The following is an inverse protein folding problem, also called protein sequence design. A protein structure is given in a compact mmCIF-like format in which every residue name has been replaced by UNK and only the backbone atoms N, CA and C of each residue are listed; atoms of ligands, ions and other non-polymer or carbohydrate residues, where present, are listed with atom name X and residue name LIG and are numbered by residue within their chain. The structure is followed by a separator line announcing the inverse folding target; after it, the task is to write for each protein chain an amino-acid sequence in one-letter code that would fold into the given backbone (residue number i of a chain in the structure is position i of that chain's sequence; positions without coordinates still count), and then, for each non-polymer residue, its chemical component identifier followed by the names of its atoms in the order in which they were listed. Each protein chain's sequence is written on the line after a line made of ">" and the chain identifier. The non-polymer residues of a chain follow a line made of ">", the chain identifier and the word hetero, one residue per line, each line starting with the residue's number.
data_IF_396423579097
#
_entry.id   IF_396423579097
#
_cell.length_a   1.000
_cell.length_b   1.000
_cell.length_c   1.000
_cell.angle_alpha   90.00
_cell.angle_beta   90.00
_cell.angle_gamma   90.00
#
_symmetry.space_group_name_H-M   'P 1'
#
loop_
_entity.id
_entity.type
_entity.pdbx_description
1 polymer ?
#
# COMPACT_ATOMS: atom_id res chain seq x y z
N UNK A 1 -33.97 -1.27 -12.09
CA UNK A 1 -33.34 -0.77 -10.64
C UNK A 1 -31.89 -0.75 -11.12
N UNK A 2 -31.55 0.48 -11.03
CA UNK A 2 -29.96 0.47 -11.07
C UNK A 2 -29.25 -0.38 -9.69
N UNK A 3 -29.05 -1.40 -9.60
CA UNK A 3 -27.29 -1.89 -9.28
C UNK A 3 -26.78 -0.65 -8.60
N UNK A 4 -27.28 0.10 -7.39
CA UNK A 4 -26.27 1.34 -6.68
C UNK A 4 -24.86 0.50 -7.07
N UNK A 5 -23.87 0.65 -7.92
CA UNK A 5 -22.54 0.51 -7.71
C UNK A 5 -21.81 0.82 -6.82
N UNK A 6 -21.58 0.24 -5.67
CA UNK A 6 -21.10 0.59 -4.59
C UNK A 6 -19.77 1.22 -4.51
N UNK A 7 -19.54 2.48 -4.44
CA UNK A 7 -17.46 2.56 -4.83
C UNK A 7 -16.85 2.20 -3.63
N UNK A 8 -15.57 1.91 -4.14
CA UNK A 8 -14.75 1.45 -3.48
C UNK A 8 -13.34 1.57 -3.68
N UNK A 9 -12.55 1.79 -2.69
CA UNK A 9 -11.49 2.42 -2.36
C UNK A 9 -10.45 1.13 -2.00
N UNK A 10 -9.23 0.84 -2.56
CA UNK A 10 -8.05 0.35 -2.22
C UNK A 10 -6.79 1.38 -2.05
N UNK A 11 -5.81 0.56 -0.57
CA UNK A 11 -4.95 1.53 -0.52
C UNK A 11 -4.01 0.36 -0.11
N UNK A 12 -2.97 0.44 -1.34
CA UNK A 12 -2.17 -0.73 -1.37
C UNK A 12 -0.74 0.43 -0.70
N UNK A 13 0.01 -0.51 0.48
CA UNK A 13 1.57 0.16 1.00
C UNK A 13 2.41 -0.91 0.72
N UNK A 14 3.17 -0.54 0.25
CA UNK A 14 4.30 -1.45 -0.22
C UNK A 14 5.61 -1.49 0.29
N UNK A 15 6.23 -2.08 1.53
CA UNK A 15 7.51 -2.15 2.06
C UNK A 15 8.25 -1.71 1.22
N UNK A 16 9.32 -1.32 0.97
CA UNK A 16 10.37 -0.89 0.06
C UNK A 16 12.10 -0.74 0.98
N UNK A 17 12.06 -1.68 2.07
CA UNK A 17 13.59 -1.42 2.73
C UNK A 17 14.34 -2.18 2.23
N UNK A 18 15.12 -1.26 1.85
CA UNK A 18 16.72 -1.96 0.97
C UNK A 18 17.17 -2.85 1.76
N UNK A 19 17.70 -2.98 2.62
CA UNK A 19 18.19 -3.41 3.74
C UNK A 19 17.69 -4.93 3.97
N UNK A 20 16.39 -4.95 3.64
CA UNK A 20 15.50 -6.38 4.26
C UNK A 20 15.59 -6.75 2.13
N UNK A 21 15.24 -6.10 1.58
CA UNK A 21 15.27 -6.74 0.00
C UNK A 21 16.44 -7.40 -0.34
N UNK A 22 17.52 -6.29 0.11
CA UNK A 22 19.06 -6.85 -0.19
C UNK A 22 19.61 -8.23 0.25
N UNK A 23 19.03 -8.48 1.68
CA UNK A 23 19.36 -9.45 2.24
C UNK A 23 18.49 -10.88 2.01
N UNK A 24 17.61 -10.26 1.10
CA UNK A 24 16.62 -11.09 0.58
C UNK A 24 16.98 -11.54 -0.61
N UNK A 25 17.81 -11.10 -1.81
CA UNK A 25 18.23 -11.17 -3.24
C UNK A 25 19.92 -11.91 -2.72
N UNK A 26 20.12 -11.36 -2.19
CA UNK A 26 21.89 -12.24 -1.60
C UNK A 26 21.16 -13.87 -1.26
N UNK A 27 20.16 -14.49 -0.77
CA UNK A 27 19.50 -15.48 -0.62
C UNK A 27 18.62 -16.20 -1.87
N UNK A 28 18.70 -15.38 -3.11
CA UNK A 28 18.04 -16.07 -4.54
C UNK A 28 16.91 -15.85 -4.36
N UNK A 29 16.29 -15.09 -3.33
CA UNK A 29 14.84 -15.15 -3.02
C UNK A 29 14.11 -13.94 -3.85
N UNK A 30 13.14 -14.01 -4.17
CA UNK A 30 12.10 -12.99 -5.06
C UNK A 30 12.39 -11.75 -4.97
N UNK A 31 12.89 -10.71 -5.68
CA UNK A 31 13.67 -9.27 -5.07
C UNK A 31 11.99 -8.37 -5.09
N UNK A 32 12.33 -7.60 -4.88
CA UNK A 32 11.48 -6.17 -4.94
C UNK A 32 10.72 -5.78 -6.33
N UNK A 33 11.36 -5.76 -7.20
CA UNK A 33 10.75 -5.34 -8.53
C UNK A 33 10.29 -6.76 -8.33
N UNK A 34 9.99 -8.07 -8.58
CA UNK A 34 8.96 -8.74 -8.40
C UNK A 34 7.72 -9.04 -6.98
N UNK A 35 8.38 -8.32 -6.79
CA UNK A 35 6.66 -8.23 -5.72
C UNK A 35 5.60 -6.97 -6.46
N UNK A 36 6.51 -5.67 -7.12
CA UNK A 36 6.38 -4.64 -7.13
C UNK A 36 5.25 -4.97 -8.54
N UNK A 37 6.13 -5.81 -9.17
CA UNK A 37 5.46 -6.22 -10.36
C UNK A 37 3.62 -7.28 -10.14
N UNK A 38 3.92 -8.04 -9.25
CA UNK A 38 2.71 -8.58 -8.63
C UNK A 38 1.78 -7.81 -8.25
N UNK A 39 2.53 -6.47 -7.55
CA UNK A 39 1.37 -5.38 -6.69
C UNK A 39 0.72 -5.00 -7.44
N UNK A 40 1.45 -4.43 -8.98
CA UNK A 40 0.81 -3.70 -10.14
C UNK A 40 -0.29 -4.59 -10.70
N UNK A 41 0.37 -5.51 -11.12
CA UNK A 41 -1.24 -6.73 -11.42
C UNK A 41 -2.44 -7.14 -11.01
N UNK A 42 -2.40 -7.17 -9.63
CA UNK A 42 -3.30 -7.13 -8.93
C UNK A 42 -3.99 -5.61 -8.79
N UNK A 43 -3.27 -4.45 -8.63
CA UNK A 43 -3.56 -3.18 -8.65
C UNK A 43 -5.15 -3.07 -9.71
N UNK A 44 -4.17 -3.14 -11.18
CA UNK A 44 -4.75 -3.63 -12.37
C UNK A 44 -6.31 -4.32 -12.41
N UNK A 45 -6.01 -5.02 -11.63
CA UNK A 45 -7.43 -6.23 -12.27
C UNK A 45 -8.48 -5.77 -10.84
N UNK A 46 -7.95 -4.88 -10.11
CA UNK A 46 -8.43 -4.52 -9.30
C UNK A 46 -9.57 -3.43 -10.09
N UNK A 47 -8.64 -2.24 -10.46
CA UNK A 47 -8.78 -1.20 -11.44
C UNK A 47 -9.71 -1.80 -12.05
N UNK A 48 -9.36 -2.58 -12.96
CA UNK A 48 -10.21 -3.02 -14.12
C UNK A 48 -12.02 -3.91 -13.31
N UNK A 49 -12.02 -4.14 -12.57
CA UNK A 49 -13.26 -4.90 -12.14
C UNK A 49 -14.33 -4.08 -12.09
N UNK A 50 -13.84 -2.72 -11.88
CA UNK A 50 -15.16 -1.69 -12.10
C UNK A 50 -14.76 -0.37 -12.14
N UNK A 51 -15.44 0.23 -12.77
CA UNK A 51 -15.42 1.87 -12.90
C UNK A 51 -15.32 2.79 -11.69
N UNK A 52 -16.06 2.19 -10.40
CA UNK A 52 -16.52 3.36 -9.16
C UNK A 52 -15.22 2.76 -8.71
N UNK A 53 -13.96 2.37 -9.04
CA UNK A 53 -12.57 1.73 -7.77
C UNK A 53 -11.96 2.78 -7.75
N UNK A 54 -11.60 3.26 -6.95
CA UNK A 54 -10.16 3.82 -6.62
C UNK A 54 -9.39 3.42 -5.88
N UNK A 55 -8.06 3.93 -6.36
CA UNK A 55 -6.94 2.86 -5.51
C UNK A 55 -5.79 4.36 -5.56
N UNK A 56 -5.14 3.89 -4.66
CA UNK A 56 -3.82 4.44 -3.43
C UNK A 56 -2.65 3.63 -3.67
N UNK A 57 -1.82 3.98 -3.94
CA UNK A 57 -0.48 3.21 -3.65
C UNK A 57 0.43 4.23 -3.21
N UNK A 58 0.90 3.05 -1.98
CA UNK A 58 2.08 4.18 -1.15
C UNK A 58 2.89 2.97 -0.93
N UNK A 59 4.52 3.54 -0.62
CA UNK A 59 5.79 3.22 -0.45
C UNK A 59 5.96 3.56 1.07
N UNK A 60 6.62 2.57 1.93
CA UNK A 60 7.07 2.72 3.39
C UNK A 60 8.19 2.75 3.41
N UNK A 61 9.10 2.99 3.40
CA UNK A 61 10.74 2.89 3.98
C UNK A 61 10.86 3.25 4.98
N UNK A 62 12.44 3.06 5.48
CA UNK A 62 12.93 3.42 7.06
C UNK A 62 12.93 4.63 7.42
N UNK A 63 12.93 5.89 6.73
CA UNK A 63 13.02 7.62 6.64
C UNK A 63 11.82 8.06 6.40
N UNK A 64 11.05 7.95 5.57
CA UNK A 64 10.04 8.40 4.96
C UNK A 64 8.86 7.08 4.43
N UNK A 65 7.66 7.83 4.54
CA UNK A 65 6.45 6.91 3.49
C UNK A 65 5.89 7.88 2.41
N UNK A 66 5.88 7.41 1.54
CA UNK A 66 5.41 8.20 0.10
C UNK A 66 4.42 7.96 -0.75
N UNK A 67 3.30 8.67 -0.92
CA UNK A 67 2.54 8.08 -2.05
C UNK A 67 3.22 7.81 -3.29
N UNK A 68 3.02 7.21 -3.83
CA UNK A 68 3.81 6.67 -5.48
C UNK A 68 2.38 7.05 -6.17
N UNK A 69 1.16 6.81 -5.97
CA UNK A 69 0.29 7.20 -6.69
C UNK A 69 -0.85 7.48 -5.78
N UNK A 70 -1.84 8.59 -5.74
CA UNK A 70 -1.30 9.40 -6.77
C UNK A 70 -0.32 10.43 -6.48
N UNK A 71 0.46 10.88 -8.02
CA UNK A 71 1.76 11.32 -7.62
C UNK A 71 1.36 13.14 -7.23
N UNK A 72 2.13 13.21 -6.44
CA UNK A 72 2.48 15.11 -5.90
C UNK A 72 2.84 15.61 -6.82
N UNK A 73 2.37 16.65 -8.10
CA UNK A 73 2.28 17.55 -8.21
C UNK A 73 3.09 18.77 -7.58
N UNK A 74 4.36 19.31 -8.10
CA UNK A 74 5.08 20.13 -6.77
C UNK A 74 4.50 21.49 -6.92
N UNK A 75 3.01 21.87 -7.67
CA UNK A 75 1.70 22.76 -7.02
C UNK A 75 0.99 22.48 -6.19
N UNK A 76 1.14 21.65 -5.60
CA UNK A 76 0.45 21.02 -4.33
C UNK A 76 -1.15 21.14 -4.49
N UNK A 77 -1.42 20.64 -6.07
CA UNK A 77 -2.44 20.04 -6.95
C UNK A 77 -2.57 18.44 -7.04
N UNK A 78 -3.17 18.07 -6.13
CA UNK A 78 -3.32 16.32 -5.96
C UNK A 78 -4.09 16.23 -7.48
N UNK A 79 -2.94 15.35 -8.76
CA UNK A 79 -3.87 14.90 -9.88
C UNK A 79 -5.20 13.95 -9.10
N UNK A 80 -6.36 13.99 -9.06
CA UNK A 80 -6.94 13.42 -9.04
C UNK A 80 -7.00 12.77 -10.73
N UNK A 81 -6.18 12.51 -11.57
CA UNK A 81 -6.09 12.20 -13.20
C UNK A 81 -6.55 10.71 -13.15
N UNK A 82 -7.47 9.91 -12.78
CA UNK A 82 -8.41 9.15 -13.13
C UNK A 82 -9.75 9.39 -13.27
N UNK A 83 -10.07 10.67 -13.60
CA UNK A 83 -12.18 10.37 -13.55
C UNK A 83 -12.75 10.78 -14.52
N UNK A 84 -11.69 11.38 -15.43
CA UNK A 84 -12.15 11.88 -17.17
C UNK A 84 -11.48 11.63 -18.34
N UNK A 85 -11.73 9.97 -18.25
CA UNK A 85 -11.17 10.44 -20.03
C UNK A 85 -11.66 9.32 -20.42
N UNK A 86 -12.72 9.10 -21.03
CA UNK A 86 -13.85 8.26 -21.38
C UNK A 86 -13.23 7.02 -22.72
N UNK A 87 -12.17 7.01 -23.13
CA UNK A 87 -11.59 6.01 -23.71
C UNK A 87 -10.34 5.31 -24.05
N UNK A 88 -9.71 5.58 -22.70
CA UNK A 88 -8.28 5.83 -22.69
C UNK A 88 -7.67 4.57 -21.68
N UNK A 89 -8.52 3.83 -20.98
CA UNK A 89 -8.12 3.15 -19.75
C UNK A 89 -7.69 2.13 -19.56
N UNK A 90 -6.69 1.85 -20.86
CA UNK A 90 -5.77 1.10 -20.45
C UNK A 90 -4.44 1.88 -20.77
N UNK A 91 -4.29 2.45 -21.17
CA UNK A 91 -3.20 3.64 -21.41
C UNK A 91 -3.30 4.11 -19.77
N UNK A 92 -4.46 4.58 -19.53
CA UNK A 92 -4.35 4.69 -17.83
C UNK A 92 -4.00 3.66 -16.90
N UNK A 93 -3.61 2.54 -17.15
CA UNK A 93 -3.24 2.10 -16.55
C UNK A 93 -1.88 2.03 -16.80
N UNK A 94 -1.21 1.94 -17.87
CA UNK A 94 -0.34 1.83 -18.37
C UNK A 94 0.59 2.76 -17.28
N UNK A 95 0.43 4.02 -17.33
CA UNK A 95 0.73 5.35 -17.09
C UNK A 95 0.86 5.17 -15.81
N UNK A 96 -0.42 4.63 -15.05
CA UNK A 96 -0.46 4.42 -13.83
C UNK A 96 0.99 3.19 -13.13
N UNK A 97 1.05 1.89 -13.95
CA UNK A 97 2.15 1.13 -13.58
C UNK A 97 3.97 2.15 -13.60
N UNK A 98 3.86 3.31 -14.95
CA UNK A 98 5.10 3.83 -15.10
C UNK A 98 5.59 4.82 -13.89
N UNK A 99 3.82 5.55 -13.38
CA UNK A 99 4.62 6.29 -12.79
C UNK A 99 4.53 5.91 -10.98
N UNK A 100 4.18 4.72 -10.53
CA UNK A 100 4.25 3.77 -9.21
C UNK A 100 5.72 3.23 -9.05
N UNK A 101 6.45 3.18 -10.16
CA UNK A 101 8.03 2.33 -11.00
C UNK A 101 8.46 3.58 -10.65
N UNK A 102 8.32 4.68 -11.17
CA UNK A 102 8.72 5.71 -11.08
C UNK A 102 9.40 6.18 -9.64
N UNK A 103 8.23 6.70 -9.25
CA UNK A 103 8.54 7.24 -7.76
C UNK A 103 8.71 5.97 -6.39
N UNK A 104 8.56 4.66 -7.23
CA UNK A 104 9.50 3.63 -6.15
C UNK A 104 11.04 4.13 -6.78
N UNK A 105 11.21 3.90 -7.92
CA UNK A 105 12.71 4.58 -7.62
C UNK A 105 13.18 5.67 -7.66
N UNK A 106 12.74 6.50 -7.54
CA UNK A 106 12.95 7.97 -6.83
C UNK A 106 13.24 8.07 -5.81
N UNK A 107 12.63 7.22 -4.55
CA UNK A 107 12.53 6.47 -3.54
C UNK A 107 13.36 6.57 -3.15
N UNK A 108 13.94 5.18 -3.66
CA UNK A 108 15.23 4.54 -3.09
C UNK A 108 16.33 5.07 -4.03
N UNK A 109 16.30 5.86 -4.58
CA UNK A 109 18.02 6.42 -5.03
C UNK A 109 17.98 7.91 -4.12
N UNK A 110 16.80 8.06 -3.38
CA UNK A 110 17.01 8.76 -2.19
C UNK A 110 17.82 8.02 -0.85
N UNK A 111 17.60 7.20 -0.51
CA UNK A 111 17.86 6.41 0.42
C UNK A 111 19.49 6.34 0.57
N UNK A 112 20.53 7.47 1.26
CA UNK A 112 21.70 7.04 1.42
C UNK A 112 21.90 6.18 2.32
N UNK A 113 22.59 5.10 1.78
CA UNK A 113 22.75 3.70 3.24
C UNK A 113 23.58 4.16 4.06
N UNK A 114 23.30 4.75 5.32
CA UNK A 114 24.32 5.02 6.24
C UNK A 114 24.82 3.38 7.25
N UNK A 115 25.58 3.58 7.87
CA UNK A 115 25.65 2.63 8.88
C UNK A 115 24.50 2.29 9.81
N UNK A 116 23.92 3.50 10.18
CA UNK A 116 23.00 3.44 11.14
C UNK A 116 21.48 3.22 11.17
N UNK A 117 21.73 2.13 10.05
CA UNK A 117 19.90 2.41 9.35
C UNK A 117 18.99 1.17 10.42
N UNK A 118 18.33 1.86 11.10
CA UNK A 118 17.56 0.41 11.60
C UNK A 118 17.10 -0.17 11.24
N UNK A 119 16.67 -1.45 11.08
CA UNK A 119 16.23 -2.64 10.46
C UNK A 119 15.11 -2.37 9.97
N UNK A 120 13.96 -1.78 11.38
CA UNK A 120 12.78 -1.35 10.67
C UNK A 120 12.33 -0.33 10.02
N UNK A 121 10.59 -0.90 9.05
CA UNK A 121 10.13 0.04 8.49
C UNK A 121 8.99 1.13 8.82
N UNK A 122 8.89 2.02 8.87
CA UNK A 122 7.93 2.98 9.29
C UNK A 122 6.56 3.25 8.70
N UNK A 123 6.21 1.74 8.89
CA UNK A 123 4.81 1.20 8.52
C UNK A 123 3.53 1.99 9.37
N UNK A 124 3.83 2.31 10.37
CA UNK A 124 2.95 2.87 10.93
C UNK A 124 2.78 4.49 10.42
N UNK A 125 3.64 5.31 10.24
CA UNK A 125 3.47 6.50 9.12
C UNK A 125 2.55 6.12 8.19
N UNK A 126 2.76 4.85 7.45
CA UNK A 126 2.60 5.06 6.28
C UNK A 126 0.77 4.79 6.49
N UNK A 127 0.42 4.07 7.74
CA UNK A 127 -0.70 3.23 8.07
C UNK A 127 -1.33 4.63 8.61
N UNK A 128 -0.79 5.42 8.67
CA UNK A 128 -1.57 6.85 9.01
C UNK A 128 -1.96 7.76 8.12
N UNK A 129 -1.19 7.72 7.16
CA UNK A 129 -1.01 8.34 6.25
C UNK A 129 -2.25 7.63 4.93
N UNK A 130 -2.57 6.68 4.76
CA UNK A 130 -3.51 6.06 4.42
C UNK A 130 -5.05 6.11 4.97
N UNK A 131 -5.01 6.09 6.09
CA UNK A 131 -5.95 6.66 6.94
C UNK A 131 -6.53 8.41 6.34
N UNK A 132 -5.71 9.04 6.63
CA UNK A 132 -6.14 10.22 6.51
C UNK A 132 -6.66 10.22 4.94
N UNK A 133 -5.72 9.75 4.00
CA UNK A 133 -6.24 10.06 2.91
C UNK A 133 -7.35 9.17 2.59
N UNK A 134 -7.82 8.00 3.28
CA UNK A 134 -9.30 7.36 3.14
C UNK A 134 -10.65 8.54 4.39
N UNK A 135 -9.93 8.89 5.00
CA UNK A 135 -11.12 10.02 5.94
C UNK A 135 -11.35 11.25 4.95
N UNK A 136 -10.55 11.51 3.80
CA UNK A 136 -10.30 13.03 3.22
C UNK A 136 -11.51 12.24 1.97
N UNK A 137 -11.46 11.27 1.72
CA UNK A 137 -12.12 10.71 0.41
C UNK A 137 -13.65 10.49 0.48
N UNK A 138 -13.87 9.70 1.70
CA UNK A 138 -14.66 9.30 2.51
C UNK A 138 -15.51 10.26 2.92
N UNK A 139 -15.41 11.48 2.97
CA UNK A 139 -15.80 12.65 3.02
C UNK A 139 -16.17 13.56 2.00
N UNK A 140 -15.21 13.69 0.93
CA UNK A 140 -15.90 14.01 -0.25
C UNK A 140 -17.23 13.33 -0.84
N UNK A 141 -16.98 12.23 -0.98
CA UNK A 141 -17.93 11.09 -1.65
C UNK A 141 -19.30 11.32 -0.92
N UNK A 142 -19.37 11.55 0.65
CA UNK A 142 -20.56 11.79 1.44
C UNK A 142 -20.98 12.94 0.85
N UNK A 143 -20.17 13.84 0.82
CA UNK A 143 -21.02 15.32 -0.22
C UNK A 143 -21.93 15.31 -1.36
N UNK A 144 -21.12 14.01 -2.03
CA UNK A 144 -21.74 13.57 -3.26
C UNK A 144 -23.14 12.45 -2.98
N UNK A 145 -23.46 12.25 -1.47
CA UNK A 145 -24.32 11.55 -1.45
C UNK A 145 -24.09 10.36 -1.75
N UNK A 146 -22.62 9.85 -2.15
CA UNK A 146 -22.17 8.58 -2.36
C UNK A 146 -21.75 7.84 -0.77
N UNK A 147 -21.66 6.76 -0.94
CA UNK A 147 -20.62 5.69 0.45
C UNK A 147 -19.78 5.39 0.08
N UNK A 148 -18.75 5.39 0.23
CA UNK A 148 -17.15 4.68 -0.09
C UNK A 148 -16.81 3.61 0.92
N UNK A 149 -16.22 2.66 0.24
CA UNK A 149 -16.00 1.55 1.31
C UNK A 149 -14.06 1.54 1.27
N UNK A 150 -13.70 1.28 2.18
CA UNK A 150 -12.19 1.59 2.25
C UNK A 150 -11.68 0.72 2.94
N UNK A 151 -10.63 -0.15 1.81
CA UNK A 151 -10.15 -1.06 2.43
C UNK A 151 -7.97 -0.73 2.57
N UNK A 152 -7.39 -1.61 2.99
CA UNK A 152 -5.64 -1.03 3.07
C UNK A 152 -5.35 -2.81 2.85
N UNK A 153 -4.25 -2.55 1.91
CA UNK A 153 -3.55 -3.86 1.46
C UNK A 153 -2.06 -3.46 2.27
N UNK A 154 -1.28 -4.34 3.47
CA UNK A 154 -0.02 -3.76 4.35
C UNK A 154 0.72 -4.91 3.39
N UNK A 155 2.06 -4.65 2.40
CA UNK A 155 2.86 -5.84 2.46
C UNK A 155 3.88 -5.05 2.65
N UNK A 156 4.00 -6.25 4.03
CA UNK A 156 5.31 -5.99 5.24
C UNK A 156 5.99 -7.11 4.86
N UNK A 157 7.72 -6.25 5.10
CA UNK A 157 8.78 -6.79 4.73
C UNK A 157 9.56 -6.85 5.94
N UNK A 158 9.58 -6.19 6.66
CA UNK A 158 10.38 -6.29 7.79
C UNK A 158 9.41 -6.15 8.85
N UNK A 159 10.15 -6.70 10.26
CA UNK A 159 9.43 -6.02 11.63
C UNK A 159 9.41 -4.59 12.17
N UNK A 160 8.36 -4.23 12.47
CA UNK A 160 8.04 -3.12 13.00
C UNK A 160 8.99 -2.47 14.52
N UNK A 161 9.66 -1.44 14.22
CA UNK A 161 10.56 -0.73 15.30
C UNK A 161 9.54 -0.37 15.88
N UNK A 162 8.34 0.33 15.87
CA UNK A 162 7.61 1.13 16.57
C UNK A 162 6.05 0.79 17.47
N UNK A 163 6.04 -0.72 17.96
CA UNK A 163 4.94 -1.37 18.65
C UNK A 163 3.85 -0.76 19.00
N UNK A 164 4.35 0.92 19.48
CA UNK A 164 3.25 1.71 19.84
C UNK A 164 2.26 2.76 19.48
N UNK A 165 3.16 2.74 18.26
CA UNK A 165 2.67 3.45 17.11
C UNK A 165 1.82 2.83 16.44
N UNK A 166 2.17 1.47 16.12
CA UNK A 166 1.57 0.42 15.18
C UNK A 166 -0.26 0.24 16.13
N UNK A 167 0.04 0.12 17.10
CA UNK A 167 -1.10 -0.22 17.60
C UNK A 167 -2.14 0.86 17.74
N UNK A 168 -1.29 2.04 17.73
CA UNK A 168 -2.97 3.58 17.96
C UNK A 168 -3.31 3.61 16.85
N UNK A 169 -2.55 2.90 15.63
CA UNK A 169 -3.26 3.47 14.22
C UNK A 169 -4.29 2.33 14.23
N UNK A 170 -3.80 1.14 14.36
CA UNK A 170 -4.90 -0.02 14.54
C UNK A 170 -5.58 -0.13 15.27
N UNK A 171 -5.80 0.55 16.67
CA UNK A 171 -7.23 1.37 16.87
C UNK A 171 -7.89 2.45 15.88
N UNK A 172 -7.17 3.08 15.62
CA UNK A 172 -7.67 4.24 15.01
C UNK A 172 -8.43 4.14 13.70
N UNK A 173 -8.18 2.26 12.89
CA UNK A 173 -8.34 1.80 11.74
C UNK A 173 -9.13 1.07 12.22
N UNK A 174 -9.89 0.44 13.21
CA UNK A 174 -11.10 -0.22 13.97
C UNK A 174 -12.21 1.06 14.44
N UNK A 175 -11.99 2.24 14.39
CA UNK A 175 -12.59 3.22 14.85
C UNK A 175 -13.35 3.59 13.79
N UNK A 176 -12.89 3.73 12.89
CA UNK A 176 -12.87 4.12 11.37
C UNK A 176 -13.85 2.82 10.53
N UNK A 177 -14.21 1.60 11.42
CA UNK A 177 -14.84 0.84 10.43
C UNK A 177 -14.03 0.64 9.09
N UNK A 178 -12.39 0.73 8.72
CA UNK A 178 -11.64 0.26 7.51
C UNK A 178 -10.78 -1.00 7.87
N UNK A 179 -11.25 -1.83 6.89
CA UNK A 179 -10.35 -3.10 6.98
C UNK A 179 -9.07 -2.86 6.65
N UNK A 180 -7.68 -3.54 6.99
CA UNK A 180 -6.43 -3.43 7.06
C UNK A 180 -5.96 -4.97 6.81
N UNK A 181 -5.44 -5.44 5.52
CA UNK A 181 -5.18 -7.00 5.10
C UNK A 181 -3.76 -6.60 5.52
N UNK A 182 -3.04 -7.82 6.00
CA UNK A 182 -1.17 -7.91 6.03
C UNK A 182 -0.90 -8.77 5.40
N UNK A 183 -0.17 -8.67 4.93
CA UNK A 183 0.74 -9.84 3.70
C UNK A 183 2.28 -9.65 4.24
N UNK A 184 2.99 -10.66 5.01
CA UNK A 184 3.90 -10.76 5.90
C UNK A 184 4.87 -11.68 4.81
N UNK A 185 5.95 -10.73 4.44
CA UNK A 185 6.77 -11.19 3.54
C UNK A 185 7.66 -12.05 4.05
N UNK A 186 8.16 -12.38 5.16
CA UNK A 186 9.24 -13.10 6.05
C UNK A 186 8.65 -13.59 7.12
N UNK A 187 9.34 -13.40 8.18
CA UNK A 187 9.20 -14.04 9.47
C UNK A 187 8.12 -13.86 10.04
N UNK A 188 7.24 -14.16 10.74
CA UNK A 188 5.87 -14.30 11.09
C UNK A 188 6.36 -13.66 12.68
N UNK A 189 6.16 -12.16 12.93
CA UNK A 189 5.45 -11.37 14.03
C UNK A 189 5.15 -11.64 14.70
N UNK A 190 5.36 -12.18 16.03
CA UNK A 190 4.25 -12.41 16.71
C UNK A 190 3.33 -10.80 16.92
N UNK A 191 3.51 -9.93 16.29
CA UNK A 191 3.11 -8.68 17.01
C UNK A 191 2.15 -8.18 15.90
N UNK A 192 2.54 -8.29 15.17
CA UNK A 192 1.74 -8.49 13.43
C UNK A 192 0.35 -9.66 13.96
N UNK A 193 0.97 -10.08 14.48
CA UNK A 193 -0.14 -11.61 14.72
C UNK A 193 -1.46 -10.76 15.78
N UNK A 194 -0.69 -9.92 16.91
CA UNK A 194 -1.42 -9.42 17.88
C UNK A 194 -2.33 -8.43 16.99
N UNK A 195 -1.56 -7.76 16.39
CA UNK A 195 -2.54 -6.62 15.76
C UNK A 195 -3.19 -6.97 14.25
N UNK A 196 -3.24 -8.16 14.18
CA UNK A 196 -3.82 -8.97 12.66
C UNK A 196 -5.30 -9.08 13.72
N UNK A 197 -5.50 -9.81 14.24
CA UNK A 197 -6.31 -10.16 15.60
C UNK A 197 -7.12 -9.14 16.07
N UNK A 198 -7.11 -7.72 15.63
CA UNK A 198 -7.64 -6.46 15.69
C UNK A 198 -7.88 -6.13 14.54
N UNK A 199 -7.29 -6.40 13.74
CA UNK A 199 -7.67 -5.91 12.14
C UNK A 199 -8.60 -7.29 11.55
N UNK A 200 -9.92 -6.76 11.10
CA UNK A 200 -10.68 -7.56 10.95
C UNK A 200 -10.96 -8.87 9.84
N UNK A 201 -9.78 -8.81 9.12
CA UNK A 201 -9.53 -9.36 8.25
C UNK A 201 -7.85 -9.96 7.94
N UNK A 202 -7.45 -11.29 7.50
CA UNK A 202 -6.49 -11.83 6.84
C UNK A 202 -4.96 -11.62 7.08
N UNK A 203 -4.39 -12.28 7.96
CA UNK A 203 -2.70 -12.38 7.81
C UNK A 203 -2.63 -13.70 6.39
N UNK A 204 -1.85 -12.89 5.37
CA UNK A 204 -1.09 -13.36 4.72
C UNK A 204 0.68 -13.69 4.69
N UNK A 205 0.48 -15.27 5.49
CA UNK A 205 2.43 -15.13 5.73
C UNK A 205 2.87 -16.24 3.93
N UNK A 206 4.00 -15.06 3.64
CA UNK A 206 4.08 -15.92 2.00
C UNK A 206 5.80 -16.59 2.75
N UNK A 207 5.43 -17.66 3.03
CA UNK A 207 6.09 -18.63 3.31
C UNK A 207 7.09 -18.57 1.99
N UNK A 208 8.26 -19.08 1.62
CA UNK A 208 8.78 -19.27 0.41
C UNK A 208 8.90 -20.82 0.65
N UNK A 209 7.92 -21.58 -0.31
CA UNK A 209 8.12 -23.07 -0.54
C UNK A 209 9.20 -22.90 -1.21
N UNK A 210 9.79 -24.04 -0.16
CA UNK A 210 10.89 -25.11 -0.68
C UNK A 210 10.56 -25.32 -1.99
N UNK A 211 10.93 -24.74 -2.94
CA UNK A 211 10.86 -25.66 -4.56
C UNK A 211 12.16 -26.49 -4.15
N UNK A 212 12.35 -27.54 -3.77
CA UNK A 212 13.01 -28.43 -3.82
C UNK A 212 12.40 -29.37 -5.11
N UNK A 213 13.24 -29.39 -6.34
CA UNK A 213 13.27 -29.88 -7.40
C UNK A 213 14.02 -31.14 -6.68
#
# INVERSE_FOLDING_TARGET
>A
MAVEEDSSMLVVILDVNPVWWGRRRLRGEPSLSHCLDSALVFANCYLASSRRRHLAFLACGQRESRFLYPARTVSGQEQHAVQESRDGRLELLSAFDDTVVREAVAMLTRVQVTSDMATGSLTAGALAKALCYINRMCKQDKAHGGELKARILLLAACEEAQYMNLMNVAFTAEKQDVCVDVCVLGSESSLLQQVSGRFKRLVFSCLSADVSL
#
